data_IF_827839915991
#
_entry.id   IF_827839915991
#
_cell.length_a   1.000
_cell.length_b   1.000
_cell.length_c   1.000
_cell.angle_alpha   90.00
_cell.angle_beta   90.00
_cell.angle_gamma   90.00
#
_symmetry.space_group_name_H-M   'P 1'
#
loop_
_entity.id
_entity.type
_entity.pdbx_description
1 polymer ?
#
# COMPACT_ATOMS: atom_id res chain seq x y z
N UNK A 1 18.74 16.91 -49.86
CA UNK A 1 17.40 17.35 -49.33
C UNK A 1 17.00 16.40 -48.03
N UNK A 2 17.09 16.87 -46.67
CA UNK A 2 17.13 15.96 -45.93
C UNK A 2 16.11 16.11 -45.05
N UNK A 3 15.26 15.12 -45.21
CA UNK A 3 13.82 14.77 -44.45
C UNK A 3 13.93 13.93 -43.49
N UNK A 4 14.46 14.41 -42.06
CA UNK A 4 14.37 13.68 -40.92
C UNK A 4 13.16 13.80 -40.24
N UNK A 5 12.19 12.90 -40.31
CA UNK A 5 10.95 13.18 -39.76
C UNK A 5 11.12 12.29 -38.14
N UNK A 6 11.48 13.25 -37.77
CA UNK A 6 11.09 13.07 -36.24
C UNK A 6 10.39 12.71 -35.30
N UNK A 7 9.87 12.07 -35.57
CA UNK A 7 8.22 11.62 -35.07
C UNK A 7 8.86 11.20 -33.39
N UNK A 8 8.52 12.76 -33.01
CA UNK A 8 8.35 12.80 -31.30
C UNK A 8 7.26 12.14 -30.57
N UNK A 9 7.70 10.66 -29.97
CA UNK A 9 7.28 10.37 -29.51
C UNK A 9 6.85 11.08 -28.19
N UNK A 10 5.71 12.06 -28.26
CA UNK A 10 5.36 12.24 -27.04
C UNK A 10 4.92 11.79 -26.02
N UNK A 11 5.90 11.61 -24.74
CA UNK A 11 5.59 10.53 -24.06
C UNK A 11 5.35 11.38 -22.82
N UNK A 12 3.58 11.68 -22.94
CA UNK A 12 2.42 11.91 -21.83
C UNK A 12 2.02 11.19 -21.81
N UNK A 13 1.33 9.97 -20.73
CA UNK A 13 0.81 9.68 -19.78
C UNK A 13 1.40 8.66 -18.36
N UNK A 14 2.69 9.08 -17.93
CA UNK A 14 2.68 8.31 -16.88
C UNK A 14 2.50 9.17 -15.65
N UNK A 15 2.62 10.85 -15.98
CA UNK A 15 2.18 11.65 -14.49
C UNK A 15 0.80 11.23 -14.03
N UNK A 16 -0.35 11.02 -14.30
CA UNK A 16 -1.78 11.13 -14.08
C UNK A 16 -1.99 10.02 -13.15
N UNK A 17 -1.04 8.81 -13.52
CA UNK A 17 -1.31 7.44 -12.46
C UNK A 17 -0.95 7.97 -10.74
N UNK A 18 0.39 8.89 -11.19
CA UNK A 18 0.67 9.03 -9.81
C UNK A 18 0.74 9.81 -8.45
N UNK A 19 -0.84 10.32 -9.33
CA UNK A 19 -1.07 11.31 -8.16
C UNK A 19 -2.48 10.88 -7.94
N UNK A 20 -3.10 9.49 -8.08
CA UNK A 20 -4.60 9.37 -8.46
C UNK A 20 -5.02 8.59 -6.90
N UNK A 21 -3.95 8.74 -5.62
CA UNK A 21 -4.13 8.26 -4.26
C UNK A 21 -3.60 9.21 -3.78
N UNK A 22 -3.20 10.23 -3.93
CA UNK A 22 -2.81 11.69 -3.22
C UNK A 22 -3.76 12.50 -2.20
N UNK A 23 -4.78 12.46 -2.77
CA UNK A 23 -6.17 12.83 -2.08
C UNK A 23 -7.23 11.64 -1.01
N UNK A 24 -6.60 10.49 -0.91
CA UNK A 24 -7.12 9.35 -0.42
C UNK A 24 -6.38 9.79 1.46
N UNK A 25 -7.64 9.87 1.83
CA UNK A 25 -7.60 9.61 3.68
C UNK A 25 -7.86 8.44 4.06
N UNK A 26 -5.95 8.21 4.25
CA UNK A 26 -5.97 7.08 4.99
C UNK A 26 -6.60 6.60 6.24
N UNK A 27 -6.53 7.51 7.24
CA UNK A 27 -7.01 7.21 8.09
C UNK A 27 -8.66 6.86 8.18
N UNK A 28 -9.42 7.50 7.45
CA UNK A 28 -11.06 6.87 7.30
C UNK A 28 -11.03 5.73 6.60
N UNK A 29 -10.07 5.18 5.11
CA UNK A 29 -10.13 3.69 5.28
C UNK A 29 -10.13 2.60 6.45
N UNK A 30 -8.63 3.25 7.17
CA UNK A 30 -8.14 2.48 8.39
C UNK A 30 -9.62 2.06 9.09
N UNK A 31 -10.16 2.94 9.75
CA UNK A 31 -11.55 3.11 10.79
C UNK A 31 -12.26 1.91 10.13
N UNK A 32 -12.46 2.35 8.95
CA UNK A 32 -13.60 1.56 8.26
C UNK A 32 -13.62 0.40 7.61
N UNK A 33 -13.59 -0.49 8.92
CA UNK A 33 -12.90 -2.02 8.51
C UNK A 33 -13.90 -2.78 6.90
N UNK A 34 -15.29 -2.27 7.39
CA UNK A 34 -16.10 -2.83 6.06
C UNK A 34 -15.03 -2.31 4.87
N UNK A 35 -14.80 -0.82 4.47
CA UNK A 35 -14.29 -0.29 3.74
C UNK A 35 -12.88 -0.60 3.21
N UNK A 36 -12.03 -1.05 4.13
CA UNK A 36 -10.37 -1.80 4.27
C UNK A 36 -10.48 -3.35 3.75
N UNK A 37 -11.65 -3.95 4.37
CA UNK A 37 -11.88 -5.39 3.98
C UNK A 37 -12.03 -5.95 2.51
N UNK A 38 -13.08 -4.72 2.07
CA UNK A 38 -13.13 -4.67 0.68
C UNK A 38 -12.01 -4.45 -0.43
N UNK A 39 -11.12 -3.91 0.39
CA UNK A 39 -10.12 -3.54 -0.63
C UNK A 39 -8.57 -4.74 -0.45
N UNK A 40 -8.51 -5.11 0.87
CA UNK A 40 -8.10 -6.50 1.39
C UNK A 40 -7.93 -7.59 0.05
N UNK A 41 -9.68 -7.94 0.07
CA UNK A 41 -10.09 -8.62 -0.59
C UNK A 41 -9.95 -8.47 -2.49
N UNK A 42 -10.09 -7.38 -2.40
CA UNK A 42 -9.63 -6.95 -3.78
C UNK A 42 -8.06 -7.35 -4.22
N UNK A 43 -7.27 -7.24 -3.54
CA UNK A 43 -5.83 -7.05 -3.68
C UNK A 43 -5.52 -9.14 -3.12
N UNK A 44 -6.21 -9.97 -2.89
CA UNK A 44 -6.28 -10.93 -2.19
C UNK A 44 -7.26 -11.90 -3.75
N UNK A 45 -7.88 -11.41 -4.81
CA UNK A 45 -8.43 -11.59 -6.24
C UNK A 45 -10.04 -12.38 -5.69
N UNK A 46 -10.16 -11.68 -4.49
CA UNK A 46 -11.64 -12.52 -4.24
C UNK A 46 -12.97 -11.91 -5.29
N UNK A 47 -13.56 -12.76 -5.98
CA UNK A 47 -14.36 -11.93 -7.11
C UNK A 47 -15.73 -10.85 -6.83
N UNK A 48 -15.77 -10.27 -7.42
CA UNK A 48 -16.71 -9.22 -7.36
C UNK A 48 -16.58 -8.29 -6.18
N UNK A 49 -15.77 -7.85 -5.44
CA UNK A 49 -14.88 -7.20 -4.49
C UNK A 49 -14.69 -5.96 -4.94
N UNK A 50 -13.25 -6.04 -5.95
CA UNK A 50 -13.12 -4.52 -6.43
C UNK A 50 -13.59 -3.23 -6.59
N UNK A 51 -13.51 -2.04 -6.07
CA UNK A 51 -14.06 -1.05 -6.64
C UNK A 51 -12.96 -0.62 -7.98
N UNK A 52 -13.58 0.56 -8.91
CA UNK A 52 -12.47 0.95 -9.90
C UNK A 52 -11.17 1.31 -9.14
N UNK A 53 -11.26 2.22 -8.23
CA UNK A 53 -10.15 2.75 -7.20
C UNK A 53 -9.29 1.17 -6.58
N UNK A 54 -9.11 0.16 -6.16
CA UNK A 54 -9.31 -0.85 -5.65
C UNK A 54 -8.60 -1.73 -6.88
N UNK A 55 -9.36 -1.52 -7.95
CA UNK A 55 -8.37 -2.34 -9.12
C UNK A 55 -7.46 -1.64 -9.59
N UNK A 56 -7.40 -0.38 -9.91
CA UNK A 56 -6.45 0.36 -10.48
C UNK A 56 -4.84 0.33 -8.93
N UNK A 57 -5.14 0.18 -7.73
CA UNK A 57 -4.56 -0.37 -6.32
C UNK A 57 -3.59 -1.69 -6.81
N UNK A 58 -4.46 -2.32 -6.99
CA UNK A 58 -4.17 -3.84 -7.42
C UNK A 58 -3.30 -3.94 -8.35
N UNK A 59 -3.39 -3.15 -9.85
CA UNK A 59 -2.78 -3.83 -11.03
C UNK A 59 -1.05 -2.55 -10.50
N UNK A 60 -1.26 -1.43 -10.10
CA UNK A 60 0.03 -0.52 -9.26
C UNK A 60 0.95 -1.09 -8.36
N UNK A 61 0.18 -1.84 -7.65
CA UNK A 61 0.94 -2.44 -6.25
C UNK A 61 2.16 -3.27 -6.99
N UNK A 62 2.14 -3.64 -7.67
CA UNK A 62 3.31 -4.95 -8.02
C UNK A 62 4.49 -3.91 -8.01
N UNK A 63 3.80 -3.35 -9.20
CA UNK A 63 5.45 -2.41 -9.60
C UNK A 63 5.85 -1.60 -8.37
N UNK A 64 4.86 -0.73 -7.89
CA UNK A 64 5.40 0.09 -6.61
C UNK A 64 6.04 -0.75 -5.23
N UNK A 65 5.82 -1.93 -5.14
CA UNK A 65 6.98 -2.46 -4.30
C UNK A 65 8.23 -3.00 -5.47
N UNK A 66 8.07 -3.51 -6.56
CA UNK A 66 9.74 -3.77 -7.33
C UNK A 66 10.43 -2.59 -7.28
N UNK A 67 9.92 -1.67 -7.65
CA UNK A 67 10.82 -0.30 -8.07
C UNK A 67 11.43 0.48 -6.37
N UNK A 68 10.55 -0.19 -5.20
CA UNK A 68 10.49 0.48 -4.24
C UNK A 68 10.07 1.62 -3.77
N UNK A 69 8.85 2.14 -4.52
CA UNK A 69 7.66 3.14 -5.05
C UNK A 69 8.68 4.60 -5.71
N UNK A 70 9.59 4.13 -6.90
CA UNK A 70 11.00 5.34 -6.99
C UNK A 70 9.56 6.49 -7.22
N UNK A 71 8.45 6.36 -7.94
CA UNK A 71 8.04 7.07 -8.25
C UNK A 71 6.65 7.38 -7.92
N UNK A 72 6.55 6.98 -6.76
CA UNK A 72 5.68 7.41 -5.66
C UNK A 72 5.46 9.03 -4.93
N UNK A 73 4.59 9.75 -4.67
CA UNK A 73 4.55 10.97 -3.82
C UNK A 73 4.59 10.56 -2.64
N UNK A 74 5.03 11.47 -1.68
CA UNK A 74 5.15 11.31 -0.60
C UNK A 74 4.29 11.26 0.27
N UNK A 75 2.78 11.88 0.07
CA UNK A 75 1.59 11.07 0.75
C UNK A 75 1.65 10.08 0.40
N UNK A 76 1.79 9.42 -1.08
CA UNK A 76 1.87 8.17 -0.83
C UNK A 76 2.55 7.13 -0.15
N UNK A 77 3.63 7.77 -0.13
CA UNK A 77 4.60 7.06 0.56
C UNK A 77 4.78 6.71 2.05
N UNK A 78 3.96 7.86 2.81
CA UNK A 78 3.38 8.26 4.13
C UNK A 78 2.22 7.46 3.98
N UNK A 79 1.07 7.60 3.23
CA UNK A 79 0.10 6.43 3.40
C UNK A 79 0.17 4.92 3.19
N UNK A 80 1.26 4.41 2.57
CA UNK A 80 1.33 3.10 2.07
C UNK A 80 2.16 2.90 3.53
N UNK A 81 3.58 3.17 4.09
CA UNK A 81 3.62 2.66 5.47
C UNK A 81 2.93 2.94 6.66
N UNK A 82 1.86 3.70 6.89
CA UNK A 82 0.30 3.71 7.35
C UNK A 82 -0.12 2.76 7.60
N UNK A 83 -0.50 2.30 6.21
CA UNK A 83 -1.33 0.84 5.72
C UNK A 83 -0.39 0.28 6.61
N UNK A 84 0.28 -0.67 5.67
CA UNK A 84 1.59 -1.32 5.93
C UNK A 84 1.23 -1.71 7.59
N UNK A 85 2.14 -0.76 8.44
CA UNK A 85 2.16 -0.82 9.99
C UNK A 85 0.67 -1.24 10.37
N UNK A 86 -0.56 -0.90 9.86
CA UNK A 86 -1.79 -0.85 10.33
C UNK A 86 -2.24 -2.75 10.00
N UNK A 87 -1.39 -3.37 9.18
CA UNK A 87 -2.20 -4.53 8.79
C UNK A 87 -1.27 -5.43 8.85
N UNK A 88 0.08 -5.22 9.73
CA UNK A 88 1.11 -5.80 10.86
C UNK A 88 0.66 -6.10 11.62
N UNK A 89 0.21 -5.01 12.09
CA UNK A 89 -0.13 -4.43 13.76
C UNK A 89 -1.45 -5.24 14.28
N UNK A 90 -2.55 -4.78 13.62
CA UNK A 90 -3.82 -4.42 13.87
C UNK A 90 -4.74 -5.96 13.13
N UNK A 91 -4.13 -6.39 12.08
CA UNK A 91 -4.71 -7.36 10.93
C UNK A 91 -3.63 -8.09 10.92
N UNK A 92 -2.70 -8.74 11.48
CA UNK A 92 -1.95 -9.78 11.11
C UNK A 92 -2.44 -10.72 9.83
N UNK A 93 -3.27 -11.44 10.00
CA UNK A 93 -3.74 -12.44 9.08
C UNK A 93 -3.89 -12.03 7.55
N UNK A 94 -4.64 -10.93 7.92
CA UNK A 94 -4.59 -9.83 6.35
C UNK A 94 -3.26 -9.58 5.67
N UNK A 95 -2.58 -8.79 6.07
CA UNK A 95 -0.91 -8.83 6.36
C UNK A 95 -0.17 -10.07 5.60
N UNK A 96 -0.59 -10.85 6.61
CA UNK A 96 0.41 -12.75 5.94
C UNK A 96 -0.77 -12.98 4.77
N UNK A 97 -1.82 -13.21 4.43
CA UNK A 97 -2.30 -13.12 3.05
C UNK A 97 -1.86 -12.45 2.15
N UNK A 98 -1.69 -11.12 2.30
CA UNK A 98 -1.37 -10.32 1.11
C UNK A 98 0.44 -10.50 0.83
N UNK A 99 0.96 -10.51 2.06
CA UNK A 99 2.37 -10.76 1.78
C UNK A 99 2.89 -12.44 1.19
N UNK A 100 1.77 -13.54 0.83
CA UNK A 100 1.60 -14.73 0.06
C UNK A 100 1.29 -14.10 -1.42
N UNK A 101 0.87 -13.04 -2.07
CA UNK A 101 1.17 -12.40 -2.93
C UNK A 101 1.97 -11.63 -3.72
N UNK A 102 2.47 -10.72 -2.82
CA UNK A 102 3.10 -9.39 -2.88
C UNK A 102 4.28 -9.31 -2.57
N UNK A 103 5.11 -10.16 -1.58
CA UNK A 103 6.32 -10.03 -0.75
C UNK A 103 6.65 -11.68 -0.47
N UNK A 104 6.71 -12.16 -1.57
CA UNK A 104 6.84 -14.22 -1.32
C UNK A 104 8.36 -13.96 -0.35
N UNK A 105 9.58 -12.92 -0.85
CA UNK A 105 10.51 -13.25 -0.43
C UNK A 105 10.43 -12.48 1.27
N UNK A 106 9.59 -12.19 1.63
CA UNK A 106 9.59 -11.44 3.07
C UNK A 106 10.09 -9.86 2.94
N UNK A 107 10.75 -9.32 2.16
CA UNK A 107 11.50 -8.27 2.00
C UNK A 107 10.87 -6.90 3.10
N UNK A 108 9.33 -6.58 2.68
CA UNK A 108 8.75 -5.72 2.58
C UNK A 108 8.48 -6.15 4.18
N UNK A 109 7.65 -7.06 4.71
CA UNK A 109 7.21 -7.63 5.71
C UNK A 109 8.34 -7.45 6.92
N UNK A 110 9.30 -7.33 6.19
CA UNK A 110 10.55 -7.21 7.33
C UNK A 110 11.10 -5.98 7.65
N UNK A 111 10.93 -5.26 6.14
CA UNK A 111 11.24 -3.75 6.38
C UNK A 111 10.20 -3.00 7.42
N UNK A 112 8.98 -3.13 7.04
CA UNK A 112 7.61 -2.45 8.14
C UNK A 112 8.03 -2.79 9.46
N UNK A 113 8.29 -4.08 9.60
CA UNK A 113 8.32 -4.71 10.76
C UNK A 113 9.95 -3.94 11.95
N UNK A 114 11.16 -4.30 10.93
CA UNK A 114 12.05 -3.25 11.85
C UNK A 114 11.85 -1.81 12.20
N UNK A 115 11.06 -1.51 11.38
CA UNK A 115 10.78 0.06 11.17
C UNK A 115 9.81 0.30 12.75
N UNK A 116 8.83 -0.25 12.89
CA UNK A 116 7.76 -0.31 13.95
C UNK A 116 8.24 -0.58 14.86
N UNK A 117 9.75 -1.79 15.02
CA UNK A 117 10.26 -1.74 16.18
C UNK A 117 11.65 -0.83 16.65
N UNK A 118 11.94 0.16 15.38
CA UNK A 118 12.65 1.42 15.36
C UNK A 118 11.99 2.61 16.52
N UNK A 119 10.64 2.82 15.61
CA UNK A 119 9.72 3.47 16.86
C UNK A 119 9.43 3.00 17.63
N UNK A 120 9.81 1.87 18.43
CA UNK A 120 9.79 1.49 19.84
C UNK A 120 8.32 0.50 20.17
N UNK A 121 7.49 0.33 19.07
CA UNK A 121 6.55 -0.40 18.93
C UNK A 121 6.51 -2.22 18.68
N UNK A 122 6.20 -3.08 20.20
CA UNK A 122 6.30 -4.13 20.08
C UNK A 122 5.27 -5.20 19.57
N UNK A 123 5.72 -5.46 18.17
CA UNK A 123 4.27 -6.49 17.50
C UNK A 123 4.70 -7.55 17.43
N UNK A 124 5.00 -8.47 19.08
CA UNK A 124 4.62 -9.67 19.51
C UNK A 124 3.69 -10.11 19.92
N UNK A 125 2.88 -8.95 19.68
CA UNK A 125 0.94 -9.37 20.28
C UNK A 125 1.21 -8.98 21.81
N UNK A 126 2.10 -8.76 22.53
CA UNK A 126 2.31 -8.13 23.77
C UNK A 126 2.38 -6.49 23.74
N UNK A 127 2.32 -5.41 22.80
CA UNK A 127 2.19 -4.40 22.80
C UNK A 127 1.65 -3.97 24.12
N UNK A 128 2.35 -3.44 25.16
CA UNK A 128 2.23 -2.65 26.58
C UNK A 128 1.58 -1.16 26.28
N UNK A 129 1.91 -0.33 25.14
CA UNK A 129 1.34 0.69 24.45
C UNK A 129 -0.34 0.88 24.42
N UNK A 130 -0.67 1.76 25.63
CA UNK A 130 -2.22 1.69 25.40
C UNK A 130 -2.55 2.96 24.21
N UNK A 131 -1.81 3.64 23.67
CA UNK A 131 -2.61 4.70 23.22
C UNK A 131 -1.73 3.78 21.36
N UNK A 132 -1.34 3.19 21.06
CA UNK A 132 -0.91 2.13 20.04
C UNK A 132 -2.12 1.73 19.78
N UNK A 133 -2.50 0.60 20.30
CA UNK A 133 -3.63 -0.50 20.54
C UNK A 133 -4.53 0.47 20.59
N UNK A 134 -5.01 1.52 20.93
CA UNK A 134 -6.48 2.20 20.54
C UNK A 134 -6.42 2.55 19.08
N UNK A 135 -5.11 2.77 18.48
CA UNK A 135 -5.05 2.76 17.33
C UNK A 135 -5.85 1.42 16.26
N UNK A 136 -5.76 0.08 16.60
CA UNK A 136 -6.16 -1.22 16.24
C UNK A 136 -7.89 -1.34 16.13
N UNK A 137 -8.46 -0.62 17.24
CA UNK A 137 -9.85 -0.65 17.87
C UNK A 137 -10.49 0.52 17.25
N UNK A 138 -10.11 1.63 16.95
CA UNK A 138 -11.01 2.73 16.86
C UNK A 138 -11.52 2.59 15.30
#
# INVERSE_FOLDING_TARGET
MRTIILLAVLGVCVSAYNTAFDRVNVEDVLKNKRLLKRYVDCLLGVPKTCTKDGQLLKDTLPNALKTKCEDCSEPQRKGAKRVANYLIDCKPKWWSDLAKIYDSDGIYTKQYHDELLAEGINIDGSSKDTEHKTQCYN
#
